data_IF_715311049003
#
_entry.id   IF_715311049003
#
_cell.length_a   1.000
_cell.length_b   1.000
_cell.length_c   1.000
_cell.angle_alpha   90.00
_cell.angle_beta   90.00
_cell.angle_gamma   90.00
#
_symmetry.space_group_name_H-M   'P 1'
#
loop_
_entity.id
_entity.type
_entity.pdbx_description
1 polymer ?
#
# COMPACT_ATOMS: atom_id res chain seq x y z
N UNK A 1 11.16 -36.57 -4.07
CA UNK A 1 11.74 -35.39 -4.61
C UNK A 1 10.93 -34.17 -4.06
N UNK A 2 12.10 -33.34 -4.57
CA UNK A 2 12.38 -32.46 -3.61
C UNK A 2 12.01 -31.17 -4.78
N UNK A 3 11.02 -29.78 -4.36
CA UNK A 3 11.16 -28.98 -5.64
C UNK A 3 11.69 -27.62 -5.28
N UNK A 4 12.05 -26.79 -6.27
CA UNK A 4 12.51 -25.45 -5.71
C UNK A 4 11.81 -24.78 -6.93
N UNK A 5 11.52 -23.52 -6.04
CA UNK A 5 9.92 -22.45 -6.76
C UNK A 5 11.07 -21.63 -6.81
N UNK A 6 11.69 -20.88 -7.92
CA UNK A 6 12.01 -19.68 -8.18
C UNK A 6 11.63 -18.61 -8.86
N UNK A 7 11.10 -16.77 -7.86
CA UNK A 7 10.33 -16.17 -8.42
C UNK A 7 11.26 -14.57 -9.18
N UNK A 8 11.52 -14.92 -9.45
CA UNK A 8 12.08 -12.96 -9.88
C UNK A 8 11.28 -12.18 -10.49
N UNK A 9 10.68 -11.89 -9.37
CA UNK A 9 9.49 -10.25 -9.12
C UNK A 9 10.26 -9.31 -9.85
N UNK A 10 9.17 -8.87 -10.94
CA UNK A 10 9.64 -7.46 -12.06
C UNK A 10 10.80 -7.65 -12.94
N UNK A 11 10.90 -9.13 -13.19
CA UNK A 11 12.38 -9.51 -13.84
C UNK A 11 11.38 -9.05 -15.40
N UNK A 12 10.27 -9.47 -15.81
CA UNK A 12 9.40 -8.93 -16.88
C UNK A 12 9.21 -7.69 -17.55
N UNK A 13 9.64 -6.74 -18.39
CA UNK A 13 10.23 -5.79 -18.91
C UNK A 13 9.71 -5.31 -20.50
N UNK A 14 9.65 -4.03 -21.40
CA UNK A 14 9.88 -3.62 -22.30
C UNK A 14 10.97 -3.65 -23.26
N UNK A 15 11.23 -4.08 -24.49
CA UNK A 15 12.70 -3.42 -25.10
C UNK A 15 12.85 -2.15 -25.11
N UNK A 16 13.89 -1.55 -24.64
CA UNK A 16 14.72 -0.55 -24.29
C UNK A 16 16.05 -0.02 -25.22
N UNK A 17 15.19 1.27 -25.64
CA UNK A 17 16.50 1.34 -27.03
C UNK A 17 17.75 1.55 -26.53
N UNK A 18 18.04 1.97 -25.36
CA UNK A 18 19.70 2.44 -25.04
C UNK A 18 20.36 0.61 -24.61
N UNK A 19 19.51 -0.19 -24.97
CA UNK A 19 19.78 -1.76 -24.79
C UNK A 19 19.72 -2.20 -26.43
N UNK A 20 19.65 -1.64 -27.27
CA UNK A 20 19.55 -2.03 -28.90
C UNK A 20 18.52 -2.49 -29.31
N UNK A 21 17.32 -1.97 -28.55
CA UNK A 21 15.75 -2.91 -28.72
C UNK A 21 15.60 -4.09 -27.74
N UNK A 22 17.04 -4.55 -27.36
CA UNK A 22 15.99 -5.70 -26.05
C UNK A 22 15.68 -4.98 -24.28
N UNK A 23 15.37 -6.46 -23.97
CA UNK A 23 14.85 -6.21 -22.70
C UNK A 23 16.35 -6.05 -21.73
N UNK A 24 16.05 -6.08 -20.71
CA UNK A 24 17.05 -6.18 -19.23
C UNK A 24 17.33 -7.44 -19.30
N UNK A 25 16.55 -8.45 -19.21
CA UNK A 25 16.71 -9.91 -19.19
C UNK A 25 17.83 -10.14 -20.53
N UNK A 26 17.27 -9.89 -21.76
CA UNK A 26 18.38 -10.43 -23.06
C UNK A 26 19.41 -9.70 -23.14
N UNK A 27 19.48 -8.44 -22.36
CA UNK A 27 21.01 -8.08 -22.31
C UNK A 27 21.49 -8.07 -21.39
N UNK A 28 21.01 -8.81 -20.34
CA UNK A 28 22.07 -9.11 -19.39
C UNK A 28 22.64 -10.61 -19.51
N UNK A 29 24.26 -10.86 -19.28
CA UNK A 29 25.06 -12.35 -19.24
C UNK A 29 24.33 -12.94 -18.27
N UNK A 30 23.41 -13.57 -18.76
CA UNK A 30 23.01 -14.60 -18.02
C UNK A 30 23.06 -16.81 -18.09
N UNK A 31 24.12 -16.67 -18.25
CA UNK A 31 24.78 -17.95 -18.42
C UNK A 31 24.04 -19.15 -17.97
N UNK A 32 23.64 -19.27 -16.66
CA UNK A 32 22.93 -20.20 -15.69
C UNK A 32 21.66 -20.60 -16.28
N UNK A 33 20.72 -19.37 -16.20
CA UNK A 33 19.08 -18.88 -16.91
C UNK A 33 19.06 -19.71 -17.98
N UNK A 34 20.03 -19.43 -19.04
CA UNK A 34 20.51 -19.76 -20.40
C UNK A 34 20.91 -21.67 -20.31
N UNK A 35 21.68 -21.83 -19.85
CA UNK A 35 22.00 -23.15 -19.76
C UNK A 35 20.23 -23.90 -19.27
N UNK A 36 19.66 -23.29 -18.02
CA UNK A 36 18.39 -24.25 -17.25
C UNK A 36 17.41 -23.97 -18.93
N UNK A 37 17.38 -22.87 -19.04
CA UNK A 37 16.44 -23.19 -20.49
C UNK A 37 16.42 -24.29 -21.58
N UNK A 38 17.68 -24.23 -21.95
CA UNK A 38 18.10 -25.29 -23.11
C UNK A 38 17.99 -26.73 -22.60
N UNK A 39 18.14 -27.11 -21.05
CA UNK A 39 17.67 -28.44 -20.65
C UNK A 39 16.76 -28.62 -19.49
N UNK A 40 15.46 -27.22 -20.13
CA UNK A 40 14.26 -27.31 -19.08
C UNK A 40 13.00 -27.23 -20.53
N UNK A 41 11.67 -26.52 -19.66
CA UNK A 41 10.69 -26.19 -20.40
C UNK A 41 10.50 -25.14 -20.91
N UNK A 42 10.03 -24.06 -21.16
CA UNK A 42 9.63 -22.81 -21.55
C UNK A 42 8.44 -22.51 -21.56
N UNK A 43 7.77 -21.35 -20.66
CA UNK A 43 6.58 -21.20 -21.35
C UNK A 43 6.18 -19.95 -20.49
N UNK A 44 5.12 -19.14 -21.29
CA UNK A 44 4.78 -17.68 -20.49
C UNK A 44 3.48 -18.15 -19.57
N UNK A 45 3.85 -17.42 -18.49
CA UNK A 45 2.82 -17.43 -17.45
C UNK A 45 2.16 -16.14 -17.41
N UNK A 46 0.71 -16.09 -18.03
CA UNK A 46 -0.26 -14.99 -18.26
C UNK A 46 -1.27 -15.26 -16.82
N UNK A 47 -1.27 -14.05 -15.99
CA UNK A 47 -2.27 -14.09 -15.10
C UNK A 47 -3.23 -12.65 -16.04
N UNK A 48 -4.50 -13.77 -16.04
CA UNK A 48 -6.03 -12.58 -16.41
C UNK A 48 -5.87 -11.59 -15.66
N UNK A 49 -5.99 -10.37 -16.21
CA UNK A 49 -6.35 -9.04 -15.93
C UNK A 49 -7.64 -8.87 -15.21
N UNK A 50 -8.68 -9.58 -15.67
CA UNK A 50 -10.43 -9.72 -15.29
C UNK A 50 -10.64 -9.75 -13.71
N UNK A 51 -11.34 -8.66 -13.45
CA UNK A 51 -11.79 -8.74 -12.24
C UNK A 51 -10.84 -9.12 -11.09
N UNK A 52 -9.73 -8.78 -10.93
CA UNK A 52 -9.56 -8.95 -9.52
C UNK A 52 -8.53 -8.15 -8.79
N UNK A 53 -8.20 -7.47 -7.83
CA UNK A 53 -7.99 -6.24 -7.22
C UNK A 53 -6.87 -6.96 -7.12
N UNK A 54 -6.21 -5.67 -7.53
CA UNK A 54 -4.36 -5.80 -8.06
C UNK A 54 -3.51 -5.68 -6.79
N UNK A 55 -2.74 -6.43 -7.12
CA UNK A 55 -1.74 -6.74 -5.60
C UNK A 55 -0.76 -7.78 -6.18
N UNK A 56 0.80 -7.68 -5.47
CA UNK A 56 1.82 -8.68 -6.04
C UNK A 56 1.57 -9.93 -4.90
N UNK A 57 0.86 -10.07 -3.29
CA UNK A 57 0.30 -11.48 -3.40
C UNK A 57 -0.61 -12.32 -4.46
N UNK A 58 -1.29 -12.07 -5.38
CA UNK A 58 -1.99 -12.85 -6.14
C UNK A 58 -1.15 -13.97 -6.97
N UNK A 59 0.04 -13.03 -7.54
CA UNK A 59 1.04 -14.17 -8.12
C UNK A 59 1.70 -15.27 -7.02
N UNK A 60 1.94 -14.84 -6.07
CA UNK A 60 2.33 -15.26 -4.98
C UNK A 60 1.48 -16.71 -4.45
N UNK A 61 0.01 -16.44 -4.50
CA UNK A 61 -0.95 -17.48 -4.27
C UNK A 61 -1.13 -17.83 -5.34
N UNK A 62 -0.75 -17.62 -6.66
CA UNK A 62 -1.14 -18.49 -8.20
C UNK A 62 -0.06 -19.70 -7.91
N UNK A 63 1.40 -19.13 -7.52
CA UNK A 63 2.50 -19.90 -7.49
C UNK A 63 2.44 -21.28 -7.00
N UNK A 64 2.01 -20.93 -5.42
CA UNK A 64 1.35 -21.83 -4.56
C UNK A 64 0.39 -22.64 -5.42
N UNK A 65 -0.47 -22.80 -5.59
CA UNK A 65 -1.09 -23.47 -5.88
C UNK A 65 -2.44 -23.11 -5.78
N UNK A 66 -3.13 -21.81 -5.15
CA UNK A 66 -3.77 -21.46 -4.68
C UNK A 66 -4.68 -20.65 -6.05
N UNK A 67 -6.03 -21.27 -6.03
CA UNK A 67 -7.01 -20.09 -6.84
C UNK A 67 -7.35 -18.54 -5.97
N UNK A 68 -6.51 -17.53 -6.85
CA UNK A 68 -6.45 -16.24 -6.51
C UNK A 68 -7.93 -15.82 -6.34
N UNK A 69 -8.43 -16.22 -7.28
CA UNK A 69 -9.66 -15.80 -6.96
C UNK A 69 -11.19 -16.10 -5.71
N UNK A 70 -10.63 -17.35 -5.36
CA UNK A 70 -11.35 -17.74 -3.93
C UNK A 70 -10.05 -17.26 -2.49
N UNK A 71 -9.11 -17.81 -2.94
CA UNK A 71 -8.24 -17.04 -1.90
C UNK A 71 -7.46 -16.09 -1.09
N UNK A 72 -7.71 -15.18 -2.85
CA UNK A 72 -6.91 -13.49 -2.35
C UNK A 72 -7.86 -12.81 -1.78
N UNK A 73 -7.45 -12.40 -0.86
CA UNK A 73 -8.78 -11.26 0.04
C UNK A 73 -8.10 -9.86 -0.01
N UNK A 74 -7.22 -9.49 -0.87
CA UNK A 74 -5.91 -8.61 -1.05
C UNK A 74 -4.79 -9.05 -0.25
N UNK A 75 -4.13 -7.36 0.03
CA UNK A 75 -2.55 -7.44 0.02
C UNK A 75 -2.80 -7.25 1.66
N UNK A 76 -3.62 -6.71 2.72
CA UNK A 76 -4.06 -6.66 3.55
C UNK A 76 -3.45 -7.86 5.08
N UNK A 77 -4.63 -8.95 4.59
CA UNK A 77 -4.09 -9.96 5.43
C UNK A 77 -2.95 -10.63 5.47
N UNK A 78 -1.79 -10.90 4.03
CA UNK A 78 -0.62 -11.04 3.93
C UNK A 78 0.38 -9.75 4.78
N UNK A 79 0.18 -8.71 4.82
CA UNK A 79 1.04 -7.75 5.78
C UNK A 79 0.67 -8.25 6.96
N UNK A 80 -0.09 -8.45 7.43
CA UNK A 80 -0.66 -8.94 8.65
C UNK A 80 0.02 -10.19 9.58
N UNK A 81 -0.01 -11.04 8.55
CA UNK A 81 0.57 -12.13 8.62
C UNK A 81 2.00 -12.01 8.80
N UNK A 82 3.00 -11.07 8.30
CA UNK A 82 4.24 -10.78 7.92
C UNK A 82 4.66 -9.96 8.70
N UNK A 83 3.21 -8.80 10.05
CA UNK A 83 4.31 -8.49 10.97
C UNK A 83 3.48 -9.48 12.49
N UNK A 84 2.63 -10.54 11.93
CA UNK A 84 2.98 -11.44 13.61
C UNK A 84 1.21 -10.71 13.68
N UNK A 85 0.43 -10.20 13.26
CA UNK A 85 -1.23 -9.47 13.65
C UNK A 85 -2.09 -10.54 13.40
N UNK A 86 -2.56 -11.36 14.70
CA UNK A 86 -3.42 -12.62 14.66
C UNK A 86 -4.57 -12.37 13.70
N UNK A 87 -5.50 -12.42 12.95
CA UNK A 87 -6.88 -12.22 12.54
C UNK A 87 -7.54 -13.41 12.12
N UNK A 88 -9.00 -12.89 12.36
CA UNK A 88 -10.19 -13.98 11.84
C UNK A 88 -10.57 -14.14 10.17
N UNK A 89 -11.13 -14.50 10.31
CA UNK A 89 -12.25 -14.83 8.75
C UNK A 89 -13.10 -13.71 9.13
N UNK A 90 -13.43 -13.13 9.69
CA UNK A 90 -14.70 -12.03 9.70
C UNK A 90 -13.72 -10.58 10.02
N UNK A 91 -12.48 -10.45 10.07
CA UNK A 91 -11.71 -9.35 10.70
C UNK A 91 -11.46 -8.75 9.20
N UNK A 92 -11.45 -7.32 9.27
CA UNK A 92 -11.10 -6.84 7.46
C UNK A 92 -9.53 -6.02 7.73
N UNK A 93 -8.67 -6.30 7.55
CA UNK A 93 -7.26 -5.94 7.13
C UNK A 93 -7.16 -4.66 6.13
N UNK A 94 -6.88 -3.46 6.38
CA UNK A 94 -6.36 -2.27 5.42
C UNK A 94 -4.98 -2.36 5.59
N UNK A 95 -4.09 -1.79 4.50
CA UNK A 95 -2.99 -1.07 4.35
C UNK A 95 -3.47 0.24 4.96
N UNK A 96 -2.31 0.50 6.02
CA UNK A 96 -2.69 2.30 6.78
C UNK A 96 -1.59 2.81 6.08
N UNK A 97 -1.28 3.84 5.07
CA UNK A 97 -0.10 4.37 4.54
C UNK A 97 0.25 5.50 5.17
N UNK A 98 1.11 6.44 5.91
CA UNK A 98 0.57 7.54 5.78
C UNK A 98 1.43 8.51 4.72
N UNK A 99 0.71 9.11 4.74
CA UNK A 99 0.92 10.52 3.24
C UNK A 99 1.07 11.65 3.98
N UNK A 100 1.58 12.24 2.61
CA UNK A 100 1.45 14.10 2.78
C UNK A 100 0.48 14.61 2.03
N UNK A 101 -0.82 14.97 2.54
CA UNK A 101 -1.67 15.90 1.81
C UNK A 101 -1.53 17.42 2.02
N UNK A 102 -1.85 18.10 0.87
CA UNK A 102 -1.92 19.48 0.52
C UNK A 102 -2.90 20.13 0.28
N UNK A 103 -3.21 21.30 0.35
CA UNK A 103 -4.72 22.05 -0.40
C UNK A 103 -3.72 22.61 -2.00
N UNK A 104 -4.90 22.75 -2.57
CA UNK A 104 -5.06 22.77 -4.12
C UNK A 104 -4.25 24.01 -4.09
N UNK A 105 -5.05 25.44 -3.02
CA UNK A 105 -4.39 26.47 -3.19
C UNK A 105 -3.03 27.19 -2.76
N UNK A 106 -2.21 25.56 -2.34
CA UNK A 106 -0.84 26.22 -2.41
C UNK A 106 -0.48 26.02 -0.72
N UNK A 107 0.93 26.37 -0.47
CA UNK A 107 1.37 26.62 0.58
C UNK A 107 0.65 27.82 1.53
N UNK A 108 -0.06 27.32 2.98
CA UNK A 108 -0.74 28.15 3.85
C UNK A 108 -2.29 27.93 3.89
N UNK A 109 -2.83 27.07 2.96
CA UNK A 109 -4.26 27.18 2.79
C UNK A 109 -4.46 25.58 3.72
N UNK A 110 -5.09 25.80 4.87
CA UNK A 110 -5.65 24.63 6.06
C UNK A 110 -6.88 23.88 5.04
N UNK A 111 -6.28 22.48 5.25
CA UNK A 111 -7.01 21.14 4.74
C UNK A 111 -8.26 21.47 5.99
N UNK A 112 -9.05 21.64 5.68
CA UNK A 112 -10.28 21.85 6.81
C UNK A 112 -11.55 19.91 6.30
N UNK A 113 -11.23 19.54 5.55
CA UNK A 113 -11.92 18.24 5.40
C UNK A 113 -11.68 18.02 3.88
N UNK A 114 -10.95 16.42 4.39
CA UNK A 114 -10.82 15.81 2.71
C UNK A 114 -11.95 15.95 1.88
N UNK A 115 -11.17 16.15 0.47
CA UNK A 115 -12.20 16.31 -0.72
C UNK A 115 -11.24 17.07 -2.26
N UNK A 116 -12.01 17.36 -3.03
CA UNK A 116 -12.04 17.77 -4.33
C UNK A 116 -10.48 18.65 -4.17
N UNK A 117 -10.30 19.84 -3.16
CA UNK A 117 -9.48 20.54 -2.77
C UNK A 117 -8.52 20.21 -2.37
N UNK A 118 -8.21 19.04 -2.24
CA UNK A 118 -6.99 18.57 -1.74
C UNK A 118 -6.20 17.24 -2.40
N UNK A 119 -4.42 17.36 -2.28
CA UNK A 119 -4.23 16.84 -3.41
C UNK A 119 -2.84 16.40 -2.37
N UNK A 120 -3.03 14.98 -3.08
CA UNK A 120 -2.13 13.75 -2.85
C UNK A 120 -0.50 14.52 -3.22
N UNK A 121 0.02 14.61 -2.05
CA UNK A 121 1.45 15.96 -2.56
C UNK A 121 2.78 14.27 -2.44
N UNK A 122 2.90 13.36 -1.47
CA UNK A 122 3.71 12.28 -1.21
C UNK A 122 2.48 10.87 -0.64
N UNK A 123 3.04 10.10 -1.49
CA UNK A 123 2.45 9.16 -0.63
C UNK A 123 3.20 7.95 -0.02
N UNK A 124 4.44 8.45 0.58
CA UNK A 124 5.16 7.93 1.36
C UNK A 124 5.87 8.65 2.70
N UNK A 125 4.52 10.27 2.62
CA UNK A 125 4.85 11.50 3.67
C UNK A 125 6.73 11.59 3.65
N UNK A 126 7.35 11.48 2.69
CA UNK A 126 8.79 12.02 2.09
C UNK A 126 9.61 10.61 3.32
N UNK A 127 8.99 9.29 3.11
CA UNK A 127 9.74 8.36 3.54
C UNK A 127 10.34 8.34 4.86
N UNK A 128 9.14 8.88 5.45
CA UNK A 128 9.18 8.91 7.03
C UNK A 128 9.57 7.73 7.85
N UNK A 129 10.64 7.89 8.71
CA UNK A 129 11.67 6.85 9.06
C UNK A 129 10.26 6.25 10.61
N UNK A 130 10.58 5.14 10.54
CA UNK A 130 10.07 4.34 11.31
C UNK A 130 9.09 4.52 13.14
N UNK A 131 10.41 5.27 13.61
CA UNK A 131 10.05 5.63 14.99
C UNK A 131 9.46 6.84 14.66
N UNK A 132 9.58 7.92 14.02
CA UNK A 132 8.45 9.25 14.07
C UNK A 132 7.35 8.57 13.39
N UNK A 133 6.95 7.66 12.54
CA UNK A 133 5.54 7.07 12.00
C UNK A 133 5.19 6.41 12.99
N UNK A 134 5.92 5.64 14.17
CA UNK A 134 5.65 4.95 15.58
C UNK A 134 5.19 5.82 16.22
N UNK A 135 5.37 6.82 16.73
CA UNK A 135 4.70 8.22 17.47
C UNK A 135 3.43 8.83 17.05
N UNK A 136 3.28 8.86 15.63
CA UNK A 136 2.34 9.47 15.09
C UNK A 136 1.27 8.14 15.67
N UNK A 137 1.51 7.01 14.83
CA UNK A 137 0.35 6.40 14.85
C UNK A 137 -0.08 5.86 16.42
N UNK A 138 0.52 5.55 17.12
CA UNK A 138 0.59 5.55 18.49
C UNK A 138 -0.46 6.77 19.35
N UNK A 139 -0.82 8.21 18.75
CA UNK A 139 -1.38 9.25 18.64
C UNK A 139 -2.63 8.55 18.04
N UNK A 140 -2.58 8.24 16.83
CA UNK A 140 -3.81 7.78 16.38
C UNK A 140 -4.39 6.64 17.36
N UNK A 141 -3.39 5.53 17.27
CA UNK A 141 -4.29 4.34 18.22
C UNK A 141 -4.99 4.67 19.58
N UNK A 142 -4.52 5.99 20.40
CA UNK A 142 -5.26 6.14 21.64
C UNK A 142 -6.53 7.12 21.24
N UNK A 143 -6.82 7.74 20.16
CA UNK A 143 -7.89 8.13 19.86
C UNK A 143 -9.20 7.91 18.98
N UNK A 144 -8.28 6.75 18.13
CA UNK A 144 -9.22 6.28 16.95
C UNK A 144 -8.76 4.92 17.03
N UNK A 145 -8.35 4.05 18.50
CA UNK A 145 -8.05 2.56 18.05
C UNK A 145 -9.44 2.53 19.50
N UNK A 146 -9.77 1.13 19.48
CA UNK A 146 -10.92 0.82 20.08
C UNK A 146 -11.28 -0.70 19.78
N UNK A 147 -11.87 -1.63 20.72
CA UNK A 147 -11.94 -2.64 20.41
C UNK A 147 -12.47 -3.85 18.87
N UNK A 148 -12.52 -2.31 18.20
CA UNK A 148 -13.19 -3.20 16.80
C UNK A 148 -12.18 -2.55 15.79
N UNK A 149 -11.43 -1.62 16.48
CA UNK A 149 -10.34 -0.66 14.92
C UNK A 149 -9.14 -0.70 15.82
N UNK A 150 -7.96 -1.20 15.84
CA UNK A 150 -6.57 -0.94 15.73
C UNK A 150 -5.45 -0.82 14.36
N UNK A 151 -4.69 -0.22 15.24
CA UNK A 151 -3.64 -0.03 14.10
C UNK A 151 -2.25 -0.43 14.43
N UNK A 152 -2.03 -0.99 13.61
CA UNK A 152 -0.36 -1.60 13.57
C UNK A 152 0.72 -1.18 12.85
N UNK A 153 1.94 -1.09 13.95
CA UNK A 153 3.20 -0.45 13.61
C UNK A 153 3.83 -1.14 12.17
N UNK A 154 4.28 -0.63 10.94
CA UNK A 154 4.76 -1.22 10.23
C UNK A 154 6.03 -0.60 9.75
N UNK A 155 7.29 -0.58 9.46
CA UNK A 155 7.78 -0.18 9.05
C UNK A 155 7.91 1.20 7.95
N UNK A 156 8.59 2.41 8.15
CA UNK A 156 8.38 3.78 7.84
C UNK A 156 6.80 4.39 7.94
N UNK A 157 6.70 4.89 6.42
CA UNK A 157 5.14 4.66 5.98
C UNK A 157 3.86 3.77 5.96
N UNK A 158 4.41 2.62 6.19
CA UNK A 158 3.36 1.33 5.64
C UNK A 158 3.14 0.95 7.03
N UNK A 159 1.69 0.51 7.50
CA UNK A 159 1.32 0.23 8.72
C UNK A 159 0.23 -0.17 8.58
N UNK A 160 -0.96 -0.85 9.52
CA UNK A 160 -1.94 -1.58 9.18
C UNK A 160 -2.88 -1.35 10.03
N UNK A 161 -3.78 -1.51 9.82
CA UNK A 161 -5.60 -1.28 10.11
C UNK A 161 -6.14 -2.72 10.13
N UNK A 162 -6.60 -2.96 11.61
CA UNK A 162 -7.49 -4.28 11.35
C UNK A 162 -8.71 -3.76 11.89
N UNK A 163 -9.75 -3.73 11.38
CA UNK A 163 -11.43 -3.82 11.65
C UNK A 163 -12.19 -5.12 12.01
N UNK A 164 -12.00 -5.31 13.61
CA UNK A 164 -12.89 -6.59 13.61
C UNK A 164 -14.32 -6.51 13.39
N UNK A 165 -14.54 -7.61 12.65
CA UNK A 165 -15.80 -7.79 12.14
C UNK A 165 -16.34 -6.99 11.16
N UNK A 166 -15.04 -6.48 10.58
CA UNK A 166 -15.42 -5.02 9.38
C UNK A 166 -16.75 -5.78 8.30
N UNK A 167 -16.31 -5.29 7.43
CA UNK A 167 -16.94 -4.22 6.38
C UNK A 167 -15.96 -4.70 4.47
N UNK A 168 -15.64 -5.73 4.06
CA UNK A 168 -14.91 -6.15 3.24
C UNK A 168 -14.95 -5.15 1.92
N UNK A 169 -16.29 -4.93 1.94
CA UNK A 169 -16.99 -4.50 0.22
C UNK A 169 -16.14 -3.06 -0.07
N UNK A 170 -15.28 -2.29 0.73
CA UNK A 170 -14.69 -1.51 0.26
C UNK A 170 -13.61 -1.31 -0.58
N UNK A 171 -14.24 -0.03 -1.69
CA UNK A 171 -13.01 -0.05 -3.04
C UNK A 171 -12.06 0.81 -2.52
N UNK A 172 -11.16 0.52 -2.23
CA UNK A 172 -10.03 2.05 -2.05
C UNK A 172 -8.98 2.18 -3.23
N UNK A 173 -8.15 3.13 -3.09
CA UNK A 173 -7.09 3.09 -4.00
C UNK A 173 -6.04 3.32 -3.28
N UNK A 174 -4.85 2.81 -4.01
CA UNK A 174 -3.15 2.98 -3.60
C UNK A 174 -3.05 4.08 -3.48
N UNK A 175 -2.65 4.77 -2.47
CA UNK A 175 -2.16 6.46 -2.88
C UNK A 175 -1.02 6.96 -3.87
N UNK A 176 -0.26 5.53 -4.21
CA UNK A 176 0.61 5.62 -4.96
C UNK A 176 0.20 6.15 -6.81
N UNK A 177 -0.82 5.70 -6.61
CA UNK A 177 -1.66 5.90 -8.06
C UNK A 177 -2.98 7.63 -7.99
N UNK A 178 -2.71 8.00 -6.74
CA UNK A 178 -2.85 9.52 -7.08
C UNK A 178 -2.15 10.71 -6.59
N UNK A 179 -1.10 10.28 -6.62
CA UNK A 179 -0.16 11.33 -6.67
C UNK A 179 0.39 12.53 -7.37
N UNK A 180 0.27 13.58 -7.15
CA UNK A 180 0.39 14.52 -7.61
C UNK A 180 -1.16 15.30 -7.97
N UNK A 181 -2.21 14.24 -7.90
CA UNK A 181 -3.99 14.67 -8.13
C UNK A 181 -4.53 14.56 -7.34
N UNK A 182 -5.77 15.12 -7.23
CA UNK A 182 -6.83 15.37 -6.66
C UNK A 182 -7.10 13.83 -5.96
N UNK A 183 -7.69 14.27 -4.38
CA UNK A 183 -7.76 12.78 -3.60
C UNK A 183 -9.47 12.57 -4.03
N UNK A 184 -10.42 13.39 -4.75
CA UNK A 184 -11.16 13.18 -4.79
C UNK A 184 -12.18 11.76 -4.81
N UNK A 185 -11.90 11.53 -6.07
CA UNK A 185 -11.85 10.58 -6.88
C UNK A 185 -11.48 9.16 -6.52
N UNK A 186 -10.25 9.52 -5.48
CA UNK A 186 -9.40 8.17 -4.80
C UNK A 186 -10.05 7.78 -3.75
N UNK A 187 -10.87 8.41 -2.78
CA UNK A 187 -11.42 8.00 -1.27
C UNK A 187 -12.19 7.02 -1.51
N UNK A 188 -12.32 6.62 -0.39
CA UNK A 188 -12.84 5.10 -0.19
C UNK A 188 -14.07 4.99 -0.67
N UNK A 189 -15.15 4.56 -1.18
CA UNK A 189 -16.60 4.31 -1.98
C UNK A 189 -16.87 2.59 -1.78
N UNK A 190 -18.29 2.31 -2.05
CA UNK A 190 -18.88 1.46 -0.98
C UNK A 190 -19.21 1.29 -0.22
N UNK A 191 -19.39 -0.09 0.83
CA UNK A 191 -19.79 -0.45 2.05
C UNK A 191 -19.05 -0.56 2.97
N UNK A 192 -18.89 0.22 3.90
CA UNK A 192 -17.99 0.77 4.99
C UNK A 192 -17.07 1.95 4.67
N UNK A 193 -17.39 2.32 3.76
CA UNK A 193 -16.25 3.08 3.09
C UNK A 193 -16.41 4.42 4.34
N UNK A 194 -17.89 5.05 4.55
CA UNK A 194 -17.74 5.83 5.44
C UNK A 194 -17.64 5.83 6.45
N UNK A 195 -17.07 5.07 7.13
CA UNK A 195 -16.24 4.58 8.32
C UNK A 195 -15.28 4.94 8.20
N UNK A 196 -14.50 4.29 6.97
CA UNK A 196 -12.92 4.86 6.29
C UNK A 196 -12.34 6.56 5.69
N UNK A 197 -13.68 6.44 5.76
CA UNK A 197 -13.50 7.96 5.30
C UNK A 197 -13.56 8.78 6.61
N UNK A 198 -14.39 8.80 7.80
CA UNK A 198 -14.27 9.22 9.11
C UNK A 198 -12.37 9.29 9.67
N UNK A 199 -12.62 7.87 9.55
CA UNK A 199 -11.01 7.71 10.26
C UNK A 199 -10.02 8.53 9.49
N UNK A 200 -9.29 8.36 8.02
CA UNK A 200 -9.14 9.05 7.65
C UNK A 200 -9.40 10.43 8.29
N UNK A 201 -10.10 11.21 7.97
CA UNK A 201 -10.34 12.62 8.65
C UNK A 201 -9.84 12.83 9.63
N UNK A 202 -10.48 12.15 10.82
CA UNK A 202 -9.97 12.21 12.18
C UNK A 202 -7.92 12.09 12.49
N UNK A 203 -7.60 10.70 11.78
CA UNK A 203 -6.36 10.57 11.47
C UNK A 203 -5.70 11.94 11.07
N UNK A 204 -6.30 12.51 9.58
CA UNK A 204 -5.76 13.85 9.55
C UNK A 204 -5.59 15.37 10.41
N UNK A 205 -6.76 15.22 11.35
CA UNK A 205 -6.74 16.30 12.77
C UNK A 205 -5.82 15.89 13.53
N UNK A 206 -5.74 14.46 13.88
CA UNK A 206 -4.28 14.41 14.58
C UNK A 206 -3.41 14.56 14.32
N UNK A 207 -2.78 13.99 13.32
CA UNK A 207 -1.40 13.80 12.59
C UNK A 207 -1.37 15.57 12.08
N UNK A 208 -1.87 16.59 11.99
CA UNK A 208 -1.55 17.67 11.26
C UNK A 208 -1.15 18.32 12.45
N UNK A 209 -1.10 18.73 13.73
CA UNK A 209 -0.98 19.45 14.72
C UNK A 209 -0.09 18.80 15.70
N UNK A 210 0.62 17.67 15.59
CA UNK A 210 1.62 16.32 15.99
C UNK A 210 2.80 17.09 16.26
N UNK A 211 3.55 17.04 17.20
CA UNK A 211 5.30 17.62 17.69
C UNK A 211 6.12 16.78 16.00
N UNK A 212 5.98 15.99 15.95
CA UNK A 212 6.47 15.36 14.68
C UNK A 212 6.84 15.78 13.75
N UNK A 213 5.37 16.69 13.36
CA UNK A 213 5.41 17.11 11.97
C UNK A 213 5.69 18.31 12.00
N UNK A 214 5.77 19.05 13.37
CA UNK A 214 6.71 20.31 13.28
C UNK A 214 7.92 20.46 13.25
N UNK A 215 8.50 19.25 13.75
CA UNK A 215 9.81 19.00 14.01
C UNK A 215 10.45 18.60 12.15
N UNK A 216 9.51 17.47 11.46
CA UNK A 216 10.06 17.72 10.09
C UNK A 216 9.87 18.70 9.44
N UNK A 217 8.59 19.46 9.58
CA UNK A 217 8.82 20.57 8.33
C UNK A 217 9.53 21.42 9.12
N UNK A 218 10.26 21.83 10.22
CA UNK A 218 11.72 22.84 10.77
C UNK A 218 12.70 22.24 10.22
N UNK A 219 12.78 21.18 9.40
CA UNK A 219 13.76 20.36 8.62
C UNK A 219 13.91 20.36 7.26
N UNK A 220 12.21 21.00 6.88
CA UNK A 220 12.17 20.74 5.62
C UNK A 220 11.77 19.39 4.76
N UNK A 221 11.74 18.67 6.13
CA UNK A 221 10.83 17.35 5.37
C UNK A 221 9.76 17.44 5.27
N UNK A 222 8.59 16.29 4.89
CA UNK A 222 7.52 16.40 4.16
C UNK A 222 6.70 15.85 5.51
N UNK A 223 5.82 16.66 5.96
CA UNK A 223 4.67 15.99 6.85
C UNK A 223 4.01 14.71 7.26
N UNK A 224 4.10 14.26 7.41
CA UNK A 224 3.17 12.66 7.34
C UNK A 224 1.66 13.02 8.22
N UNK A 225 0.62 14.10 7.53
CA UNK A 225 -0.52 14.85 7.60
C UNK A 225 -1.67 14.05 7.67
N UNK A 226 -1.78 12.94 7.14
CA UNK A 226 -2.78 11.91 7.13
C UNK A 226 -2.67 10.20 7.06
N UNK A 227 -3.14 9.66 7.49
CA UNK A 227 -3.42 7.83 7.31
C UNK A 227 -4.45 8.21 5.84
N UNK A 228 -4.00 6.84 5.10
CA UNK A 228 -4.33 6.15 3.52
C UNK A 228 -4.74 5.02 3.65
N UNK A 229 -6.28 4.61 4.51
CA UNK A 229 -6.61 3.27 3.94
C UNK A 229 -7.16 2.40 3.02
N UNK A 230 -6.17 1.46 2.33
CA UNK A 230 -6.47 0.88 1.20
C UNK A 230 -6.24 -0.57 1.29
N UNK A 231 -5.92 -1.29 0.32
CA UNK A 231 -5.61 -2.59 0.01
C UNK A 231 -6.87 -3.50 0.27
#
# INVERSE_FOLDING_TARGET
MKYVIVHAGGMADHPQAELNGRTPLQAAATPHLDQLAQIGELGQLVIPREGIRHGGGLLGAAILGYDPKKYYQGPGPLEAASLGVAVTEHDVVYRCTMVTLRPEGGKGAEIKKLGPHVIMDDATAGLIETEEARELLEAINEQLGSETIQFFPGAGHRHLMVWVNGKPRALCNDPQSVLGQSIADALPTGDGADILRKLMEAAHVIMRDHPVNDERMAEGKKPANCVWLWG
#
